data_IF_708792508526
#
_entry.id   IF_708792508526
#
_cell.length_a   1.000
_cell.length_b   1.000
_cell.length_c   1.000
_cell.angle_alpha   90.00
_cell.angle_beta   90.00
_cell.angle_gamma   90.00
#
_symmetry.space_group_name_H-M   'P 1'
#
loop_
_entity.id
_entity.type
_entity.pdbx_description
1 polymer ?
#
# COMPACT_ATOMS: atom_id res chain seq x y z
N UNK A 1 33.04 -4.23 52.59
CA UNK A 1 33.68 -4.43 51.70
C UNK A 1 33.23 -5.46 50.82
N UNK A 2 32.39 -5.17 49.65
CA UNK A 2 32.93 -4.51 48.36
C UNK A 2 33.57 -5.49 47.61
N UNK A 3 33.17 -6.34 46.44
CA UNK A 3 32.05 -6.36 45.08
C UNK A 3 32.05 -7.91 44.40
N UNK A 4 30.63 -8.02 43.65
CA UNK A 4 30.40 -7.34 42.77
C UNK A 4 30.77 -8.92 41.26
N UNK A 5 29.93 -9.08 41.05
CA UNK A 5 29.74 -9.66 39.48
C UNK A 5 30.31 -8.98 37.96
N UNK A 6 30.89 -8.98 37.71
CA UNK A 6 31.13 -8.63 36.22
C UNK A 6 32.10 -9.51 34.71
N UNK A 7 31.26 -9.53 33.89
CA UNK A 7 31.79 -10.30 32.32
C UNK A 7 32.89 -11.24 32.28
N UNK A 8 32.54 -11.76 30.81
CA UNK A 8 32.60 -11.84 29.81
C UNK A 8 33.93 -11.16 29.19
N UNK A 9 34.40 -11.73 28.24
CA UNK A 9 35.23 -11.21 27.37
C UNK A 9 36.54 -12.18 27.15
N UNK A 10 36.76 -13.32 26.58
CA UNK A 10 37.54 -13.91 25.56
C UNK A 10 37.03 -14.83 24.73
N UNK A 11 37.25 -15.23 23.50
CA UNK A 11 37.90 -14.38 22.36
C UNK A 11 36.93 -15.53 21.64
N UNK A 12 37.08 -14.94 20.20
CA UNK A 12 37.30 -15.77 18.69
C UNK A 12 38.73 -16.20 18.61
N UNK A 13 39.25 -16.53 17.58
CA UNK A 13 38.70 -16.30 16.12
C UNK A 13 38.82 -17.54 15.06
N UNK A 14 38.00 -17.10 14.02
CA UNK A 14 38.20 -17.79 12.85
C UNK A 14 39.28 -18.55 12.58
N UNK A 15 39.36 -19.92 12.44
CA UNK A 15 40.50 -20.61 11.20
C UNK A 15 39.93 -22.01 10.49
N UNK A 16 39.07 -22.27 9.28
CA UNK A 16 39.99 -22.91 8.52
C UNK A 16 40.01 -24.39 9.15
N UNK A 17 39.24 -25.36 8.67
CA UNK A 17 38.92 -25.99 7.21
C UNK A 17 38.11 -27.44 7.31
N UNK A 18 37.39 -27.58 6.22
CA UNK A 18 37.42 -29.26 5.70
C UNK A 18 37.20 -29.91 6.38
N UNK A 19 35.63 -30.68 6.44
CA UNK A 19 35.24 -31.82 5.64
C UNK A 19 34.00 -32.27 6.07
N UNK A 20 32.62 -31.98 5.66
CA UNK A 20 31.56 -32.68 5.36
C UNK A 20 30.37 -31.96 4.00
N UNK A 21 31.16 -31.89 2.77
CA UNK A 21 30.58 -31.84 2.16
C UNK A 21 30.60 -33.31 0.80
N UNK A 22 30.05 -33.98 1.42
CA UNK A 22 29.80 -35.13 0.68
C UNK A 22 28.07 -35.54 1.54
N UNK A 23 26.99 -35.55 0.55
CA UNK A 23 26.20 -36.19 0.74
C UNK A 23 24.26 -35.28 0.36
N UNK A 24 24.82 -34.34 -0.44
CA UNK A 24 23.67 -33.96 -1.44
C UNK A 24 24.60 -33.56 -2.20
N UNK A 25 24.24 -34.58 -3.13
CA UNK A 25 24.52 -34.31 -4.84
C UNK A 25 23.29 -33.92 -5.46
N UNK A 26 23.38 -32.93 -6.16
CA UNK A 26 22.73 -32.18 -7.16
C UNK A 26 22.05 -33.82 -8.04
N UNK A 27 20.53 -33.55 -8.12
CA UNK A 27 20.58 -34.36 -9.30
C UNK A 27 19.12 -33.16 -9.63
N UNK A 28 19.50 -32.09 -9.80
CA UNK A 28 18.53 -31.03 -10.82
C UNK A 28 17.62 -31.66 -11.56
N UNK A 29 16.09 -31.69 -10.97
CA UNK A 29 15.12 -31.86 -12.15
C UNK A 29 14.99 -30.14 -12.98
N UNK A 30 15.82 -30.65 -13.98
CA UNK A 30 15.54 -29.85 -15.49
C UNK A 30 13.93 -29.08 -15.72
N UNK A 31 12.96 -29.51 -14.76
CA UNK A 31 11.85 -29.23 -15.15
C UNK A 31 11.16 -28.24 -13.22
N UNK A 32 12.26 -27.25 -12.80
CA UNK A 32 11.91 -26.14 -11.61
C UNK A 32 11.79 -25.07 -12.19
N UNK A 33 11.92 -24.54 -13.57
CA UNK A 33 11.34 -22.99 -13.83
C UNK A 33 10.45 -23.10 -15.07
N UNK A 34 9.53 -23.87 -14.62
CA UNK A 34 8.45 -23.19 -15.62
C UNK A 34 7.33 -22.41 -15.08
N UNK A 35 7.32 -20.92 -15.57
CA UNK A 35 7.41 -19.85 -14.83
C UNK A 35 5.85 -19.74 -14.90
N UNK A 36 5.32 -19.71 -13.57
CA UNK A 36 4.03 -18.71 -12.96
C UNK A 36 3.97 -17.73 -11.68
N UNK A 37 4.17 -16.39 -12.25
CA UNK A 37 3.54 -14.96 -11.82
C UNK A 37 3.03 -15.32 -10.40
N UNK A 38 3.14 -14.65 -9.44
CA UNK A 38 3.07 -14.24 -8.07
C UNK A 38 1.55 -15.04 -7.13
N UNK A 39 1.91 -16.61 -7.85
CA UNK A 39 0.72 -17.24 -6.99
C UNK A 39 0.16 -17.77 -5.72
N UNK A 40 0.73 -18.56 -5.49
CA UNK A 40 0.34 -19.44 -4.35
C UNK A 40 0.09 -19.55 -3.26
N UNK A 41 0.53 -17.92 -1.91
CA UNK A 41 0.24 -17.68 -0.77
C UNK A 41 -0.56 -16.69 -0.96
N UNK A 42 -0.31 -15.76 -1.86
CA UNK A 42 -2.39 -15.18 -2.24
C UNK A 42 -3.52 -16.21 -2.31
N UNK A 43 -2.58 -17.29 -2.83
CA UNK A 43 -3.97 -18.57 -2.88
C UNK A 43 -3.87 -19.04 -1.52
N UNK A 44 -3.26 -19.13 -0.62
CA UNK A 44 -3.87 -20.24 0.54
C UNK A 44 -4.75 -19.41 1.27
N UNK A 45 -4.98 -18.10 1.55
CA UNK A 45 -5.31 -17.52 2.92
C UNK A 45 -5.28 -16.55 2.81
N UNK A 46 -5.82 -16.12 1.66
CA UNK A 46 -7.44 -15.69 1.89
C UNK A 46 -8.02 -16.76 1.91
N UNK A 47 -7.92 -17.45 1.72
CA UNK A 47 -8.79 -18.99 1.82
C UNK A 47 -9.40 -19.17 3.35
N UNK A 48 -10.67 -18.79 3.54
CA UNK A 48 -11.82 -19.09 4.43
C UNK A 48 -12.53 -18.67 4.91
N UNK A 49 -11.89 -17.69 5.99
CA UNK A 49 -12.69 -17.15 6.96
C UNK A 49 -11.69 -16.58 8.18
N UNK A 50 -12.29 -15.01 8.04
CA UNK A 50 -11.61 -14.32 9.48
C UNK A 50 -12.64 -13.69 10.32
N UNK A 51 -13.33 -14.48 11.17
CA UNK A 51 -13.67 -13.95 12.54
C UNK A 51 -12.76 -14.72 13.60
N UNK A 52 -11.49 -14.88 13.78
CA UNK A 52 -10.72 -15.79 14.80
C UNK A 52 -9.16 -15.59 14.92
N UNK A 53 -8.98 -14.39 14.25
CA UNK A 53 -7.39 -14.89 14.17
C UNK A 53 -6.76 -13.89 15.61
N UNK A 54 -6.68 -13.94 16.54
CA UNK A 54 -5.98 -13.82 17.54
C UNK A 54 -5.04 -14.85 18.24
N UNK A 55 -4.52 -15.24 16.97
CA UNK A 55 -3.83 -16.32 16.56
C UNK A 55 -2.65 -16.04 15.85
N UNK A 56 -1.22 -15.93 16.18
CA UNK A 56 0.22 -15.93 16.10
C UNK A 56 0.20 -16.41 14.75
N UNK A 57 0.40 -14.93 13.92
CA UNK A 57 1.41 -15.07 12.44
C UNK A 57 3.01 -15.41 12.77
N UNK A 58 3.45 -16.30 13.54
CA UNK A 58 4.78 -16.82 13.53
C UNK A 58 5.35 -17.50 13.26
N UNK A 59 4.75 -18.51 12.08
CA UNK A 59 5.76 -19.47 11.12
C UNK A 59 5.64 -19.50 9.98
N UNK A 60 4.48 -18.68 9.01
CA UNK A 60 4.61 -18.57 7.57
C UNK A 60 5.14 -17.24 6.59
N UNK A 61 4.65 -16.20 7.36
CA UNK A 61 5.17 -14.73 7.52
C UNK A 61 6.70 -14.84 7.69
N UNK A 62 7.24 -15.62 7.92
CA UNK A 62 8.74 -15.77 8.40
C UNK A 62 9.50 -16.25 7.27
N UNK A 63 9.22 -16.70 6.40
CA UNK A 63 9.94 -17.27 5.17
C UNK A 63 10.53 -16.27 3.95
N UNK A 64 9.36 -14.98 3.94
CA UNK A 64 9.87 -13.74 3.32
C UNK A 64 10.92 -13.20 3.84
N UNK A 65 12.06 -12.22 3.47
CA UNK A 65 12.72 -11.30 4.36
C UNK A 65 12.04 -10.20 3.93
N UNK A 66 12.46 -9.43 4.90
CA UNK A 66 11.68 -7.55 4.58
C UNK A 66 11.66 -7.36 3.11
N UNK A 67 13.42 -7.46 2.77
CA UNK A 67 13.81 -7.26 1.48
C UNK A 67 12.83 -7.93 0.28
N UNK A 68 12.51 -9.14 0.57
CA UNK A 68 11.66 -10.12 -0.61
C UNK A 68 10.07 -9.19 -0.57
N UNK A 69 9.49 -8.96 0.64
CA UNK A 69 8.10 -7.85 0.50
C UNK A 69 8.44 -6.73 0.30
N UNK A 70 9.87 -5.78 0.00
CA UNK A 70 9.84 -4.71 -0.43
C UNK A 70 9.94 -4.85 -1.63
N UNK A 71 10.79 -5.70 -1.89
CA UNK A 71 10.75 -5.77 -3.83
C UNK A 71 9.44 -6.49 -4.55
N UNK A 72 8.91 -7.16 -3.51
CA UNK A 72 7.17 -7.09 -4.42
C UNK A 72 6.44 -6.48 -4.88
N UNK A 73 6.33 -5.21 -2.90
CA UNK A 73 5.60 -4.69 -3.43
C UNK A 73 5.84 -2.91 -4.31
N UNK A 74 7.37 -2.72 -4.17
CA UNK A 74 7.59 -1.35 -4.54
C UNK A 74 8.57 -1.78 -5.93
N UNK A 75 7.81 -2.67 -7.22
CA UNK A 75 9.10 -2.15 -7.97
C UNK A 75 9.22 -1.63 -8.95
N UNK A 76 8.04 -1.02 -9.26
CA UNK A 76 8.25 0.05 -9.86
C UNK A 76 8.98 1.28 -9.07
N UNK A 77 9.38 1.78 -8.26
CA UNK A 77 10.37 2.26 -7.44
C UNK A 77 11.56 1.93 -7.13
N UNK A 78 11.59 0.18 -7.38
CA UNK A 78 13.03 -0.39 -7.63
C UNK A 78 13.16 0.07 -8.81
N UNK A 79 13.04 -0.15 -10.13
CA UNK A 79 12.91 0.16 -11.26
C UNK A 79 12.91 1.77 -11.78
N UNK A 80 12.94 2.65 -10.80
CA UNK A 80 13.13 4.12 -10.75
C UNK A 80 14.78 4.61 -9.96
N UNK A 81 15.22 3.36 -9.42
CA UNK A 81 16.70 3.00 -8.60
C UNK A 81 17.37 1.99 -8.99
N UNK A 82 18.56 2.03 -8.87
CA UNK A 82 19.47 1.30 -9.08
C UNK A 82 19.36 0.09 -7.93
N UNK A 83 19.38 -0.96 -8.31
CA UNK A 83 19.14 -2.24 -7.61
C UNK A 83 20.00 -2.44 -6.34
N UNK A 84 21.61 -1.52 -6.55
CA UNK A 84 22.08 -1.76 -4.86
C UNK A 84 21.72 -0.56 -4.57
N UNK A 85 21.12 0.56 -4.48
CA UNK A 85 20.83 1.68 -4.10
C UNK A 85 19.50 1.17 -3.43
N UNK A 86 18.67 0.40 -3.99
CA UNK A 86 17.03 0.31 -3.64
C UNK A 86 17.40 -0.69 -2.44
N UNK A 87 18.17 -1.99 -2.59
CA UNK A 87 18.64 -3.18 -1.47
C UNK A 87 19.31 -2.16 -0.23
N UNK A 88 19.77 -0.94 -0.43
CA UNK A 88 20.57 -0.02 0.64
C UNK A 88 19.57 0.11 1.10
N UNK A 89 18.75 1.14 0.93
CA UNK A 89 17.68 1.80 1.63
C UNK A 89 16.64 0.76 2.16
N UNK A 90 16.16 -0.21 1.68
CA UNK A 90 15.52 -1.42 2.45
C UNK A 90 16.20 -1.03 4.06
N UNK A 91 17.89 -2.49 3.60
CA UNK A 91 18.21 -2.73 5.16
C UNK A 91 18.83 -1.51 5.73
N UNK A 92 18.67 0.00 5.09
CA UNK A 92 18.65 1.29 6.53
C UNK A 92 17.39 1.13 6.68
N UNK A 93 16.07 1.27 6.22
CA UNK A 93 15.03 1.43 6.87
C UNK A 93 14.84 0.59 7.96
N UNK A 94 15.13 -0.66 7.49
CA UNK A 94 14.90 -2.29 8.24
C UNK A 94 15.74 -1.90 9.82
N UNK A 95 16.93 -0.93 9.68
CA UNK A 95 17.69 -0.40 10.81
C UNK A 95 16.91 0.06 11.96
N UNK A 96 15.97 0.98 11.11
CA UNK A 96 15.14 2.02 11.59
C UNK A 96 14.02 1.46 12.37
N UNK A 97 13.60 0.27 12.40
CA UNK A 97 12.59 -0.38 12.85
C UNK A 97 12.63 -1.00 13.93
N UNK A 98 11.79 -0.70 14.95
CA UNK A 98 11.85 -1.67 15.96
C UNK A 98 12.12 -3.33 15.69
N UNK A 99 13.06 -4.18 15.95
CA UNK A 99 13.04 -5.49 16.31
C UNK A 99 11.84 -6.70 15.84
N UNK A 100 10.77 -6.16 16.51
CA UNK A 100 9.49 -6.51 16.71
C UNK A 100 8.57 -6.62 15.95
N UNK A 101 8.40 -5.31 14.69
CA UNK A 101 7.60 -5.05 14.28
C UNK A 101 7.81 -5.12 12.61
N UNK A 102 7.91 -6.33 12.20
CA UNK A 102 7.05 -6.86 10.42
C UNK A 102 6.19 -6.91 10.42
N UNK A 103 5.22 -5.84 10.04
CA UNK A 103 3.98 -6.26 9.22
C UNK A 103 3.85 -5.83 7.95
N UNK A 104 3.14 -5.48 7.31
CA UNK A 104 2.28 -4.58 5.53
C UNK A 104 2.36 -3.62 6.46
N UNK A 105 1.91 -2.99 7.33
CA UNK A 105 1.74 -1.79 7.82
C UNK A 105 2.78 -0.86 7.89
N UNK A 106 4.09 -1.94 8.56
CA UNK A 106 5.63 -1.48 8.70
C UNK A 106 5.86 -0.08 7.44
N UNK A 107 5.79 -1.09 6.12
CA UNK A 107 5.87 -0.69 4.55
C UNK A 107 5.00 1.18 4.80
N UNK A 108 4.38 1.07 5.61
CA UNK A 108 3.65 2.75 5.49
C UNK A 108 4.18 3.63 5.98
N UNK A 109 5.49 3.08 6.38
CA UNK A 109 6.62 4.06 6.95
C UNK A 109 7.64 4.35 6.11
N UNK A 110 7.49 3.52 4.44
CA UNK A 110 8.77 3.48 4.06
C UNK A 110 8.90 4.94 3.20
N UNK A 111 7.30 5.02 1.94
CA UNK A 111 7.42 6.64 1.66
C UNK A 111 8.20 7.52 2.38
N UNK A 112 7.64 7.77 3.40
CA UNK A 112 7.93 8.77 4.32
C UNK A 112 9.24 8.71 4.48
N UNK A 113 10.32 7.75 5.10
CA UNK A 113 11.48 6.99 4.99
C UNK A 113 12.35 7.68 3.87
N UNK A 114 11.58 7.53 2.56
CA UNK A 114 12.41 7.89 1.40
C UNK A 114 12.01 9.42 1.09
N UNK A 115 11.15 10.05 1.15
CA UNK A 115 11.69 11.31 1.22
C UNK A 115 12.22 11.82 1.92
N UNK A 116 13.15 11.60 3.04
CA UNK A 116 14.11 12.20 4.02
C UNK A 116 15.34 11.74 3.69
N UNK A 117 15.29 10.54 2.73
CA UNK A 117 16.41 10.07 2.33
C UNK A 117 17.69 11.32 1.45
N UNK A 118 18.39 11.49 1.78
CA UNK A 118 19.45 12.30 1.29
C UNK A 118 20.17 11.47 -0.02
N UNK A 119 20.26 10.51 -0.02
CA UNK A 119 20.93 9.99 -1.00
C UNK A 119 20.34 9.89 -2.04
N UNK A 120 18.84 10.53 -2.22
CA UNK A 120 18.27 10.96 -3.24
C UNK A 120 17.83 11.97 -3.79
N UNK A 121 18.27 12.75 -3.36
CA UNK A 121 18.96 14.23 -3.49
C UNK A 121 17.33 14.94 -3.84
N UNK A 122 16.96 15.98 -5.02
CA UNK A 122 15.91 16.38 -5.34
C UNK A 122 14.95 15.08 -5.81
N UNK A 123 15.75 13.90 -6.00
CA UNK A 123 14.48 13.23 -6.82
C UNK A 123 13.56 12.33 -5.58
N UNK A 124 13.83 12.90 -4.23
CA UNK A 124 13.87 12.09 -3.30
C UNK A 124 11.92 11.81 -3.14
N UNK A 125 11.50 13.17 -3.45
CA UNK A 125 9.55 13.14 -3.85
C UNK A 125 9.05 12.62 -4.86
N UNK A 126 9.60 12.49 -5.61
CA UNK A 126 9.43 11.67 -7.26
C UNK A 126 9.38 10.16 -6.80
N UNK A 127 10.45 9.69 -5.96
CA UNK A 127 10.53 8.35 -5.74
C UNK A 127 9.81 8.04 -4.56
N UNK A 128 9.30 8.98 -3.65
CA UNK A 128 8.54 8.59 -2.54
C UNK A 128 7.58 8.35 -2.97
N UNK A 129 6.86 9.38 -3.77
CA UNK A 129 5.55 9.24 -3.97
C UNK A 129 5.15 8.06 -5.25
N UNK A 130 6.29 7.23 -5.58
CA UNK A 130 6.15 6.01 -6.45
C UNK A 130 5.60 5.08 -5.60
N UNK A 131 6.49 4.88 -4.58
CA UNK A 131 6.25 3.92 -3.73
C UNK A 131 5.17 4.32 -2.72
N UNK A 132 4.86 5.45 -2.87
CA UNK A 132 2.95 5.41 -1.74
C UNK A 132 1.90 5.05 -2.88
N UNK A 133 2.43 5.09 -4.27
CA UNK A 133 0.96 4.45 -5.04
C UNK A 133 1.24 3.20 -4.98
N UNK A 134 2.25 2.44 -5.24
CA UNK A 134 2.66 0.84 -5.18
C UNK A 134 2.11 0.56 -4.10
N UNK A 135 2.33 1.36 -2.48
CA UNK A 135 1.43 0.52 -1.24
C UNK A 135 0.30 0.60 -1.32
N UNK A 136 -0.49 2.29 -1.98
CA UNK A 136 -1.54 2.30 -1.66
C UNK A 136 -2.39 1.07 -3.15
N UNK A 137 -2.15 0.67 -3.94
CA UNK A 137 -2.48 0.10 -4.92
C UNK A 137 -2.46 -1.28 -3.76
N UNK A 138 -1.33 -2.06 -3.60
CA UNK A 138 -1.61 -2.91 -2.41
C UNK A 138 -2.20 -3.11 -1.25
N UNK A 139 -2.31 -1.84 -0.26
CA UNK A 139 -3.36 -1.66 0.50
C UNK A 139 -4.66 -2.16 -0.14
N UNK A 140 -5.08 -1.08 -1.03
CA UNK A 140 -6.39 -1.01 -1.61
C UNK A 140 -6.88 -2.64 -1.90
N UNK A 141 -6.09 -3.34 -2.64
CA UNK A 141 -6.68 -4.99 -2.68
C UNK A 141 -6.66 -5.87 -1.71
N UNK A 142 -5.96 -5.43 -0.48
CA UNK A 142 -5.81 -5.94 0.72
C UNK A 142 -7.09 -5.43 1.44
N UNK A 143 -7.30 -4.33 1.40
CA UNK A 143 -8.51 -3.76 2.60
C UNK A 143 -10.10 -4.82 2.28
N UNK A 144 -10.52 -4.96 3.36
CA UNK A 144 -12.05 -5.27 3.31
C UNK A 144 -13.10 -4.57 1.73
N UNK A 145 -13.31 -5.86 1.08
CA UNK A 145 -14.81 -5.44 0.18
C UNK A 145 -15.81 -4.44 1.17
N UNK A 146 -15.84 -2.91 0.07
CA UNK A 146 -16.68 -2.26 0.62
C UNK A 146 -17.99 -2.82 -0.52
N UNK A 147 -19.13 -3.10 0.26
CA UNK A 147 -20.92 -3.13 -0.70
C UNK A 147 -21.08 -1.78 -1.15
N UNK A 148 -21.31 -1.58 -2.00
CA UNK A 148 -22.15 -0.40 -2.75
C UNK A 148 -23.63 -0.75 -2.66
N UNK A 149 -24.41 -0.02 -1.76
CA UNK A 149 -25.81 -0.31 -1.52
C UNK A 149 -26.76 0.40 -2.79
N UNK A 150 -25.47 1.11 -3.76
CA UNK A 150 -26.53 2.27 -4.51
C UNK A 150 -27.82 2.44 -4.17
N UNK A 151 -28.08 2.83 -3.08
CA UNK A 151 -29.32 3.37 -2.41
C UNK A 151 -29.04 4.40 -1.15
N UNK A 152 -29.36 5.59 -1.27
CA UNK A 152 -29.40 6.35 0.21
C UNK A 152 -28.97 7.71 -0.37
N UNK A 153 -29.68 8.62 0.34
CA UNK A 153 -29.18 10.01 0.41
C UNK A 153 -27.91 10.58 0.68
N UNK A 154 -27.27 9.53 1.61
CA UNK A 154 -25.62 9.76 1.85
C UNK A 154 -24.55 9.58 1.10
N UNK A 155 -23.85 10.76 0.75
CA UNK A 155 -22.21 10.31 -0.29
C UNK A 155 -21.41 10.08 1.15
N UNK A 156 -20.31 8.46 1.02
CA UNK A 156 -19.37 8.71 1.50
C UNK A 156 -18.07 7.99 0.66
N UNK A 157 -16.76 8.59 0.70
CA UNK A 157 -15.55 8.02 0.08
C UNK A 157 -15.60 6.34 0.62
N UNK A 158 -15.50 5.95 -0.75
CA UNK A 158 -14.89 4.81 -0.59
C UNK A 158 -13.82 4.64 0.99
N UNK A 159 -13.95 3.46 1.62
CA UNK A 159 -13.66 3.29 2.95
C UNK A 159 -11.77 2.81 2.43
N UNK A 160 -11.75 2.66 0.73
CA UNK A 160 -10.66 2.00 0.52
C UNK A 160 -9.91 3.06 -0.15
N UNK A 161 -10.64 4.15 -0.65
CA UNK A 161 -9.82 5.25 -1.01
C UNK A 161 -8.37 5.86 -0.27
N UNK A 162 -7.65 5.91 -0.78
CA UNK A 162 -6.29 6.71 -0.84
C UNK A 162 -5.90 7.65 -1.84
N UNK A 163 -5.77 8.71 -1.43
CA UNK A 163 -5.42 10.04 -2.70
C UNK A 163 -3.71 10.29 -2.13
N UNK A 164 -2.98 10.23 -3.26
CA UNK A 164 -1.18 10.30 -3.44
C UNK A 164 -1.37 11.47 -3.96
N UNK A 165 -0.74 12.31 -3.05
CA UNK A 165 0.30 13.12 -4.30
C UNK A 165 1.30 12.90 -4.96
N UNK A 166 1.58 13.06 -6.40
CA UNK A 166 2.40 12.21 -6.82
C UNK A 166 3.36 13.98 -7.62
N UNK A 167 4.53 12.91 -8.15
CA UNK A 167 5.79 14.08 -8.46
C UNK A 167 6.06 13.56 -10.01
N UNK A 168 6.32 14.05 -10.83
CA UNK A 168 6.74 14.35 -11.67
C UNK A 168 7.29 15.67 -12.36
N UNK A 169 8.93 15.72 -11.94
CA UNK A 169 9.59 16.77 -11.86
C UNK A 169 9.42 17.35 -11.05
N UNK A 170 8.75 18.98 -11.37
CA UNK A 170 8.41 19.99 -10.56
C UNK A 170 6.86 20.04 -10.35
N UNK A 171 6.70 18.93 -11.63
CA UNK A 171 4.66 19.27 -11.42
C UNK A 171 4.42 18.44 -10.05
N UNK A 172 3.23 18.61 -9.64
CA UNK A 172 2.43 17.32 -8.55
C UNK A 172 1.27 17.52 -9.14
N UNK A 173 0.80 16.30 -8.76
CA UNK A 173 -1.00 15.72 -9.24
C UNK A 173 -1.33 15.27 -8.07
N UNK A 174 -2.73 15.04 -8.03
CA UNK A 174 -3.45 14.12 -7.10
C UNK A 174 -3.73 13.05 -7.76
N UNK A 175 -3.45 11.70 -7.37
CA UNK A 175 -4.13 10.38 -7.75
C UNK A 175 -5.01 9.66 -6.70
N UNK A 176 -6.13 9.23 -7.26
CA UNK A 176 -6.98 8.60 -6.49
C UNK A 176 -6.54 7.34 -6.93
N UNK A 177 -6.72 6.49 -5.34
CA UNK A 177 -6.49 4.56 -5.58
C UNK A 177 -7.83 4.20 -4.57
N UNK A 178 -8.67 3.36 -5.32
CA UNK A 178 -9.52 2.59 -4.68
C UNK A 178 -9.93 1.05 -5.14
N UNK A 179 -10.43 0.46 -3.90
CA UNK A 179 -10.55 -0.98 -4.45
C UNK A 179 -11.85 -0.65 -5.21
N UNK A 180 -12.61 -1.23 -6.03
CA UNK A 180 -13.93 -1.35 -6.99
C UNK A 180 -15.16 -1.99 -6.02
N UNK A 181 -15.89 -1.20 -5.49
CA UNK A 181 -16.32 -2.32 -4.53
C UNK A 181 -17.26 -3.23 -5.46
N UNK A 182 -18.13 -4.17 -4.79
CA UNK A 182 -18.85 -5.65 -5.02
C UNK A 182 -20.04 -4.68 -5.75
N UNK A 183 -20.98 -4.57 -6.88
CA UNK A 183 -22.10 -4.67 -7.19
C UNK A 183 -22.98 -5.57 -7.93
N UNK A 184 -23.90 -5.43 -8.22
CA UNK A 184 -24.88 -6.41 -8.60
C UNK A 184 -24.49 -6.67 -10.13
N UNK A 185 -23.95 -6.12 -10.51
CA UNK A 185 -23.32 -5.99 -12.09
C UNK A 185 -22.33 -6.46 -12.06
N UNK A 186 -21.38 -6.79 -11.09
CA UNK A 186 -19.58 -7.02 -10.69
C UNK A 186 -19.58 -7.68 -10.04
N UNK A 187 -20.07 -9.17 -9.88
CA UNK A 187 -19.43 -9.43 -8.09
C UNK A 187 -17.83 -10.17 -8.46
N UNK A 188 -17.36 -9.83 -7.53
CA UNK A 188 -15.87 -10.06 -8.04
C UNK A 188 -15.09 -9.55 -8.20
N UNK A 189 -15.23 -8.02 -8.88
CA UNK A 189 -13.88 -6.92 -9.12
C UNK A 189 -13.18 -7.01 -7.80
N UNK A 190 -12.02 -7.63 -7.91
CA UNK A 190 -10.73 -7.86 -7.27
C UNK A 190 -9.91 -6.67 -8.03
N UNK A 191 -10.71 -5.35 -8.50
CA UNK A 191 -10.36 -4.51 -9.34
C UNK A 191 -9.56 -3.25 -8.58
N UNK A 192 -8.26 -3.22 -8.56
CA UNK A 192 -7.98 -1.66 -7.86
C UNK A 192 -8.21 -0.39 -9.08
N UNK A 193 -8.63 0.65 -8.84
CA UNK A 193 -8.82 1.61 -10.12
C UNK A 193 -8.23 2.79 -9.36
N UNK A 194 -6.90 3.39 -10.40
CA UNK A 194 -6.68 4.70 -10.27
C UNK A 194 -6.98 5.44 -10.79
N UNK A 195 -7.09 6.56 -11.16
CA UNK A 195 -7.58 8.12 -11.54
C UNK A 195 -6.97 9.19 -11.13
N UNK A 196 -6.10 9.93 -12.13
CA UNK A 196 -5.38 11.49 -11.65
C UNK A 196 -7.02 12.14 -10.99
N UNK A 197 -6.84 13.15 -10.29
CA UNK A 197 -7.90 13.73 -10.01
C UNK A 197 -7.59 15.12 -10.49
N UNK A 198 -8.74 15.42 -10.37
CA UNK A 198 -8.60 17.37 -10.65
C UNK A 198 -9.07 17.96 -8.96
N UNK A 199 -8.59 19.39 -9.03
CA UNK A 199 -8.59 19.70 -7.83
C UNK A 199 -10.03 19.76 -7.08
N UNK A 200 -11.30 19.86 -8.06
CA UNK A 200 -12.66 19.52 -7.37
C UNK A 200 -12.84 18.38 -6.78
N UNK A 201 -12.85 17.54 -7.70
CA UNK A 201 -12.50 15.84 -6.94
C UNK A 201 -11.95 16.08 -5.97
N UNK A 202 -10.69 16.32 -5.59
CA UNK A 202 -10.01 16.19 -4.27
C UNK A 202 -10.44 17.29 -3.21
N UNK A 203 -11.01 18.04 -3.66
CA UNK A 203 -11.91 19.06 -2.70
C UNK A 203 -13.08 18.21 -2.07
N UNK A 204 -14.13 17.60 -3.19
CA UNK A 204 -14.89 17.03 -2.47
C UNK A 204 -14.29 15.74 -1.64
N UNK A 205 -13.51 15.17 -2.03
CA UNK A 205 -12.96 14.00 -1.11
C UNK A 205 -12.47 14.25 0.16
N UNK A 206 -12.01 15.64 0.60
CA UNK A 206 -11.29 16.36 1.87
C UNK A 206 -13.19 16.68 2.28
N UNK A 207 -13.37 17.38 1.92
CA UNK A 207 -14.70 17.59 2.21
C UNK A 207 -15.49 16.10 2.65
N UNK A 208 -15.25 15.02 2.34
CA UNK A 208 -15.84 13.75 2.69
C UNK A 208 -15.20 13.18 3.67
N UNK A 209 -14.09 13.66 3.81
CA UNK A 209 -13.12 12.98 5.18
C UNK A 209 -13.39 13.58 6.06
N UNK A 210 -13.73 15.42 5.90
CA UNK A 210 -14.18 15.98 7.35
C UNK A 210 -15.41 15.71 8.09
N UNK A 211 -16.48 15.23 6.83
CA UNK A 211 -17.94 15.00 7.17
C UNK A 211 -18.23 13.84 6.38
N UNK A 212 -18.35 12.78 7.23
CA UNK A 212 -17.72 11.30 6.53
C UNK A 212 -19.71 10.70 6.58
N UNK A 213 -20.39 11.66 6.35
CA UNK A 213 -21.89 11.30 5.90
C UNK A 213 -22.56 12.38 5.73
N UNK A 214 -22.38 13.13 4.35
CA UNK A 214 -23.10 14.33 4.21
C UNK A 214 -24.26 13.61 3.37
N UNK A 215 -25.31 14.55 3.67
CA UNK A 215 -26.65 14.49 2.54
C UNK A 215 -26.15 14.85 0.95
N UNK A 216 -26.17 14.32 -0.62
CA UNK A 216 -26.03 14.93 -1.23
C UNK A 216 -26.09 16.26 -1.73
N UNK A 217 -28.01 16.50 -1.65
CA UNK A 217 -28.22 17.62 -1.58
C UNK A 217 -27.58 18.98 -0.28
N UNK A 218 -27.19 18.63 0.12
CA UNK A 218 -26.28 20.04 1.95
C UNK A 218 -24.71 19.93 0.81
N UNK A 219 -24.29 18.50 0.46
CA UNK A 219 -22.64 18.78 0.13
C UNK A 219 -23.13 19.63 -1.89
N UNK A 220 -24.28 19.45 -2.29
CA UNK A 220 -24.13 20.12 -3.77
C UNK A 220 -23.91 22.04 -3.27
N UNK A 221 -24.82 21.79 -1.81
CA UNK A 221 -25.47 23.14 -1.92
C UNK A 221 -23.86 23.83 -1.22
N UNK A 222 -23.37 23.17 -0.53
CA UNK A 222 -22.42 24.08 -0.12
C UNK A 222 -21.39 24.40 -0.96
N UNK A 223 -20.66 23.45 -1.78
CA UNK A 223 -19.75 23.26 -3.21
C UNK A 223 -20.32 24.69 -4.05
N UNK A 224 -21.45 24.33 -4.48
CA UNK A 224 -22.18 25.95 -5.42
C UNK A 224 -22.12 27.13 -4.55
N UNK A 225 -21.90 26.91 -3.10
CA UNK A 225 -21.31 28.44 -2.41
C UNK A 225 -20.17 28.85 -2.25
N UNK A 226 -19.19 27.80 -2.58
CA UNK A 226 -17.75 28.23 -2.58
C UNK A 226 -17.52 29.03 -3.73
N UNK A 227 -16.63 30.53 -3.44
CA UNK A 227 -15.95 30.91 -5.09
C UNK A 227 -15.51 30.18 -6.26
N UNK A 228 -14.72 28.83 -5.70
CA UNK A 228 -14.27 27.84 -6.81
C UNK A 228 -15.23 26.58 -6.54
N UNK A 229 -17.12 27.04 -6.74
CA UNK A 229 -17.21 26.58 -7.23
C UNK A 229 -17.11 25.43 -9.05
N UNK A 230 -17.65 24.57 -9.55
CA UNK A 230 -17.70 23.70 -10.71
C UNK A 230 -17.88 24.58 -11.25
N UNK A 231 -17.41 24.74 -12.64
CA UNK A 231 -17.17 25.46 -13.98
C UNK A 231 -18.38 24.87 -14.53
N UNK A 232 -19.70 25.83 -14.84
CA UNK A 232 -20.64 25.56 -15.49
C UNK A 232 -20.93 24.59 -16.76
N UNK A 233 -19.79 23.36 -16.70
CA UNK A 233 -19.96 22.81 -17.91
C UNK A 233 -19.91 21.17 -17.93
N UNK A 234 -19.96 20.93 -16.42
CA UNK A 234 -19.66 19.69 -15.77
C UNK A 234 -21.34 19.86 -14.85
N UNK A 235 -22.40 19.06 -14.93
CA UNK A 235 -23.13 19.17 -13.20
C UNK A 235 -22.69 18.53 -12.40
N UNK A 236 -22.42 18.95 -10.87
CA UNK A 236 -21.61 18.20 -10.09
C UNK A 236 -22.47 16.68 -9.66
N UNK A 237 -23.68 16.70 -9.84
CA UNK A 237 -23.84 15.13 -10.04
C UNK A 237 -23.61 14.29 -11.08
N UNK A 238 -23.35 14.66 -12.34
CA UNK A 238 -22.28 14.18 -12.95
C UNK A 238 -20.98 13.85 -12.65
N UNK A 239 -20.27 14.14 -11.80
CA UNK A 239 -19.36 14.20 -11.22
C UNK A 239 -19.22 12.91 -10.21
N UNK A 240 -20.61 13.41 -9.06
CA UNK A 240 -20.82 12.37 -7.99
C UNK A 240 -21.13 10.77 -8.97
N UNK A 241 -21.86 10.94 -9.90
CA UNK A 241 -22.70 9.62 -10.83
C UNK A 241 -21.03 8.83 -10.88
N UNK A 242 -20.18 9.54 -11.85
CA UNK A 242 -18.91 8.77 -12.32
C UNK A 242 -18.34 8.38 -11.02
N UNK A 243 -18.01 8.99 -9.80
CA UNK A 243 -16.68 8.87 -8.94
C UNK A 243 -17.54 7.63 -8.13
N UNK A 244 -18.83 7.46 -8.42
CA UNK A 244 -20.05 6.29 -7.90
C UNK A 244 -19.35 5.13 -8.60
N UNK A 245 -19.97 5.05 -9.86
CA UNK A 245 -19.86 4.49 -10.99
C UNK A 245 -17.99 3.32 -11.25
N UNK A 246 -17.15 4.60 -10.61
CA UNK A 246 -15.58 4.16 -10.84
C UNK A 246 -15.16 3.56 -9.44
N UNK A 247 -16.31 3.47 -8.40
CA UNK A 247 -16.17 3.10 -6.74
C UNK A 247 -15.35 4.25 -5.81
N UNK A 248 -14.92 5.23 -6.63
CA UNK A 248 -14.49 5.74 -5.57
C UNK A 248 -15.51 6.63 -4.16
N UNK A 249 -16.43 6.63 -4.86
CA UNK A 249 -17.66 7.24 -4.04
C UNK A 249 -19.10 6.01 -3.43
N UNK A 250 -19.29 6.06 -2.58
CA UNK A 250 -21.09 4.84 -1.75
C UNK A 250 -21.90 5.53 -1.31
N UNK A 251 -22.80 4.71 -1.67
CA UNK A 251 -24.42 5.97 -0.95
C UNK A 251 -24.65 4.88 0.01
N UNK A 252 -25.24 5.45 0.92
CA UNK A 252 -26.03 4.68 2.27
C UNK A 252 -26.84 5.32 2.57
N UNK A 253 -27.97 4.21 2.48
CA UNK A 253 -29.68 4.53 3.17
C UNK A 253 -29.34 5.60 4.72
N UNK A 254 -28.72 4.96 5.26
CA UNK A 254 -28.32 5.33 7.02
C UNK A 254 -27.01 5.27 7.17
#
# INVERSE_FOLDING_TARGET
MVTSIFALLYGGPLAAKMKLAKNLSLEAPENIWQMTSVAPILRSRLEADFPAAQIRFESAAHALSMTDWAEAIFKNTKSALDEVTFRRLIEKFRGELQPEFIALDTFRLFPGFLRREKILGPESAAVASRAALELARVTALFSPQSTNSGEGPHLIANPTLEIIETFEGPQSSLVAIARQPETDKLPESDKVVERALNWQEASLFDELRENPKVHEGALLQELNSKPNSLPKTESFEFVISRLESEGFLLRRGT
#
